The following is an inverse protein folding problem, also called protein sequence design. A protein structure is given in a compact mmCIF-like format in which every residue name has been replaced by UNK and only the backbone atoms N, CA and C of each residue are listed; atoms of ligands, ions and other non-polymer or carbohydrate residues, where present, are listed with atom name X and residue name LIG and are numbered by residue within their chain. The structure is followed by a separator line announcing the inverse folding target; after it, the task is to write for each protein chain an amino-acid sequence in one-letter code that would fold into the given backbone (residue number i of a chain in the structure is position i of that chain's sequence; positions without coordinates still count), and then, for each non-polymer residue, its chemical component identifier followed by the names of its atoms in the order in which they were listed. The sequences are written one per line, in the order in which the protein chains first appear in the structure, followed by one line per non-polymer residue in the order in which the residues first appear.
data_IF_301373058715
#
_entry.id   IF_301373058715
#
_cell.length_a   1.000
_cell.length_b   1.000
_cell.length_c   1.000
_cell.angle_alpha   90.00
_cell.angle_beta   90.00
_cell.angle_gamma   90.00
#
_symmetry.space_group_name_H-M   'P 1'
#
loop_
_entity.id
_entity.type
_entity.pdbx_description
1 polymer ?
#
# COMPACT_ATOMS: atom_id res chain seq x y z
N UNK A 1 -27.88 22.12 7.61
CA UNK A 1 -27.60 20.85 8.50
C UNK A 1 -25.53 21.39 9.22
N UNK A 2 -25.76 21.60 10.49
CA UNK A 2 -24.61 21.69 10.65
C UNK A 2 -23.48 20.55 10.43
N UNK A 3 -22.33 20.82 10.00
CA UNK A 3 -22.04 19.51 10.00
C UNK A 3 -20.75 19.55 10.98
N UNK A 4 -21.01 19.03 11.75
CA UNK A 4 -20.34 18.80 13.11
C UNK A 4 -19.30 18.74 12.97
N UNK A 5 -17.99 19.11 13.49
CA UNK A 5 -16.51 18.56 13.28
C UNK A 5 -16.23 17.07 13.79
N UNK A 6 -15.42 16.33 12.63
CA UNK A 6 -15.32 15.31 12.63
C UNK A 6 -13.61 15.22 13.21
N UNK A 7 -13.49 13.81 13.79
CA UNK A 7 -12.05 13.68 14.68
C UNK A 7 -11.74 12.39 13.97
N UNK A 8 -10.41 12.27 13.97
CA UNK A 8 -9.45 11.07 14.19
C UNK A 8 -8.36 9.93 15.16
N UNK A 9 -8.26 9.04 15.34
CA UNK A 9 -6.75 8.83 16.51
C UNK A 9 -6.13 8.75 15.56
N UNK A 10 -4.91 9.18 16.01
CA UNK A 10 -3.29 8.46 15.30
C UNK A 10 -2.56 7.93 16.16
N UNK A 11 -2.40 6.98 15.89
CA UNK A 11 -1.09 6.00 16.39
C UNK A 11 0.34 7.38 16.74
N UNK A 12 0.98 7.30 18.27
CA UNK A 12 2.26 7.54 17.95
C UNK A 12 3.66 6.70 17.08
N UNK A 13 4.24 7.17 16.56
CA UNK A 13 5.17 6.43 15.97
C UNK A 13 6.08 5.40 16.54
N UNK A 14 6.43 5.71 17.81
CA UNK A 14 7.27 5.21 18.96
C UNK A 14 6.17 4.45 19.96
N UNK A 15 4.79 4.43 19.75
CA UNK A 15 3.90 3.41 20.64
C UNK A 15 4.22 1.90 19.89
N UNK A 16 4.31 1.41 20.88
CA UNK A 16 4.38 -0.24 20.53
C UNK A 16 2.39 -0.31 21.16
N UNK A 17 2.07 -1.24 20.70
CA UNK A 17 0.63 -1.99 21.46
C UNK A 17 0.37 -3.25 20.72
N UNK A 18 -0.86 -3.64 21.43
CA UNK A 18 -1.23 -5.03 21.18
C UNK A 18 -2.75 -4.92 20.36
N UNK A 19 -2.82 -5.10 18.74
CA UNK A 19 -3.70 -4.64 18.06
C UNK A 19 -5.15 -4.94 18.69
N UNK A 20 -4.86 -6.51 19.51
CA UNK A 20 -5.93 -7.01 20.06
C UNK A 20 -6.59 -6.41 21.12
N UNK A 21 -5.84 -5.47 22.21
CA UNK A 21 -6.42 -4.41 23.52
C UNK A 21 -6.95 -3.18 22.50
N UNK A 22 -5.93 -2.39 21.44
CA UNK A 22 -6.60 -2.07 20.35
C UNK A 22 -8.19 -2.01 20.06
N UNK A 23 -8.08 -2.89 19.74
CA UNK A 23 -9.69 -3.41 19.15
C UNK A 23 -10.44 -3.80 20.31
N UNK A 24 -10.43 -4.06 21.52
CA UNK A 24 -11.23 -4.31 22.47
C UNK A 24 -11.81 -2.89 23.20
N UNK A 25 -10.95 -2.09 23.25
CA UNK A 25 -10.89 -0.08 23.42
C UNK A 25 -11.65 0.58 22.79
N UNK A 26 -11.49 0.40 21.19
CA UNK A 26 -11.85 0.88 20.26
C UNK A 26 -13.40 0.78 19.41
N UNK A 27 -13.75 -0.97 19.47
CA UNK A 27 -14.77 -0.99 19.05
C UNK A 27 -16.02 -0.44 18.86
N UNK A 28 -16.04 -0.31 20.59
CA UNK A 28 -17.53 0.21 20.98
C UNK A 28 -17.83 1.64 20.13
N UNK A 29 -16.76 2.78 19.76
CA UNK A 29 -16.88 3.57 19.13
C UNK A 29 -16.65 3.58 17.44
N UNK A 30 -16.55 2.31 17.02
CA UNK A 30 -16.68 2.32 15.71
C UNK A 30 -18.15 1.72 15.06
N UNK A 31 -18.63 1.23 16.48
CA UNK A 31 -19.94 1.01 16.32
C UNK A 31 -19.98 -0.83 15.44
N UNK A 32 -18.50 -1.63 15.89
CA UNK A 32 -18.43 -2.46 14.95
C UNK A 32 -17.98 -3.59 16.46
N UNK A 33 -18.22 -5.05 16.21
CA UNK A 33 -17.57 -5.70 17.42
C UNK A 33 -16.28 -6.05 17.60
N UNK A 34 -15.67 -6.31 18.27
CA UNK A 34 -14.04 -6.39 18.61
C UNK A 34 -13.18 -7.60 17.80
N UNK A 35 -13.84 -8.11 17.04
CA UNK A 35 -13.39 -9.30 15.97
C UNK A 35 -13.36 -8.97 15.00
N UNK A 36 -14.83 -7.83 14.30
CA UNK A 36 -14.40 -7.39 13.18
C UNK A 36 -13.62 -6.32 13.10
N UNK A 37 -13.48 -5.59 13.75
CA UNK A 37 -12.26 -3.89 13.95
C UNK A 37 -11.16 -4.42 13.90
N UNK A 38 -10.71 -5.85 15.11
CA UNK A 38 -9.35 -6.10 14.94
C UNK A 38 -9.35 -6.31 12.67
N UNK A 39 -10.19 -7.54 12.52
CA UNK A 39 -9.18 -7.20 11.33
C UNK A 39 -9.59 -6.18 10.57
N UNK A 40 -10.11 -4.81 10.59
CA UNK A 40 -10.06 -3.51 9.79
C UNK A 40 -8.86 -2.97 10.73
N UNK A 41 -8.67 -3.00 11.84
CA UNK A 41 -6.86 -2.24 12.20
C UNK A 41 -5.12 -3.05 11.65
N UNK A 42 -5.68 -4.08 11.64
CA UNK A 42 -4.50 -4.88 10.50
C UNK A 42 -4.29 -3.95 9.55
N UNK A 43 -5.44 -3.66 8.98
CA UNK A 43 -4.87 -2.63 7.78
C UNK A 43 -5.06 -1.41 7.96
N UNK A 44 -4.89 -0.96 8.91
CA UNK A 44 -4.59 0.58 9.65
C UNK A 44 -3.54 0.82 10.70
N UNK A 45 -1.83 0.75 10.51
CA UNK A 45 -1.35 0.78 10.90
C UNK A 45 -0.72 2.24 11.40
N UNK A 46 -1.63 3.21 11.18
CA UNK A 46 -1.55 4.46 11.80
C UNK A 46 -2.84 5.49 11.95
N UNK A 47 -3.42 5.60 11.58
CA UNK A 47 -4.76 6.38 11.46
C UNK A 47 -6.03 4.84 12.12
N UNK A 48 -6.27 4.68 13.79
CA UNK A 48 -6.55 3.81 14.18
C UNK A 48 -7.98 3.62 14.03
N UNK A 49 -9.06 4.96 13.87
CA UNK A 49 -10.46 5.38 14.06
C UNK A 49 -10.56 6.68 13.82
N UNK A 50 -11.92 6.85 13.05
CA UNK A 50 -12.02 8.25 12.40
C UNK A 50 -13.98 8.29 12.44
N UNK A 51 -13.97 9.12 11.55
CA UNK A 51 -15.85 9.73 12.13
C UNK A 51 -16.23 9.94 13.42
N UNK A 52 -14.97 10.46 14.40
CA UNK A 52 -15.74 10.73 15.60
C UNK A 52 -16.37 11.97 15.87
N UNK A 53 -17.70 12.03 16.90
CA UNK A 53 -17.46 13.11 17.76
C UNK A 53 -16.15 13.62 18.32
N UNK A 54 -15.85 15.09 18.67
CA UNK A 54 -14.60 15.71 19.76
C UNK A 54 -14.81 14.87 21.02
N UNK A 55 -16.27 14.51 21.60
CA UNK A 55 -16.16 13.81 23.17
C UNK A 55 -15.98 12.07 22.73
N UNK A 56 -16.60 11.43 21.98
CA UNK A 56 -15.97 10.24 21.76
C UNK A 56 -14.64 9.74 21.17
N UNK A 57 -14.08 10.60 20.32
CA UNK A 57 -12.39 11.10 20.10
C UNK A 57 -11.64 11.09 21.75
N UNK A 58 -11.84 12.16 22.51
CA UNK A 58 -11.39 11.81 23.86
C UNK A 58 -11.05 11.08 24.98
N UNK A 59 -12.80 10.74 24.87
CA UNK A 59 -13.38 9.77 25.18
C UNK A 59 -12.46 7.93 25.17
N UNK A 60 -12.30 8.08 23.75
CA UNK A 60 -11.47 7.21 23.50
C UNK A 60 -9.80 6.95 23.54
N UNK A 61 -9.51 8.15 23.57
CA UNK A 61 -7.91 8.73 23.51
C UNK A 61 -7.35 8.06 25.29
N UNK A 62 -8.54 8.97 25.96
CA UNK A 62 -8.41 8.40 27.51
C UNK A 62 -8.54 7.00 27.69
N UNK A 63 -9.28 6.43 27.24
CA UNK A 63 -9.21 4.35 27.24
C UNK A 63 -8.40 4.38 26.85
N UNK A 64 -7.84 3.97 25.89
CA UNK A 64 -6.20 4.07 24.94
C UNK A 64 -5.09 4.47 26.05
N UNK A 65 -5.04 5.60 26.25
CA UNK A 65 -3.44 5.94 27.41
C UNK A 65 -3.40 5.69 28.69
N UNK A 66 -5.02 4.80 28.77
CA UNK A 66 -4.58 3.87 30.44
C UNK A 66 -4.24 2.91 30.60
N UNK A 67 -4.60 2.16 29.00
CA UNK A 67 -3.79 1.00 28.93
C UNK A 67 -2.09 1.10 28.08
N UNK A 68 -1.88 2.55 28.34
CA UNK A 68 0.01 2.44 27.78
C UNK A 68 -0.06 3.14 25.93
N UNK A 69 -1.15 2.89 25.49
CA UNK A 69 -1.21 2.88 24.02
C UNK A 69 -1.39 4.87 23.77
N UNK A 70 -0.26 5.12 23.16
CA UNK A 70 -0.26 6.37 22.76
C UNK A 70 -0.57 6.90 21.93
N UNK A 71 -1.59 8.02 21.77
CA UNK A 71 -2.28 8.53 20.55
C UNK A 71 -2.55 9.88 20.42
N UNK A 72 -2.76 10.90 19.23
CA UNK A 72 -3.14 11.90 18.96
C UNK A 72 -4.36 11.70 18.32
N UNK A 73 -5.56 13.07 18.87
CA UNK A 73 -6.45 13.29 18.37
C UNK A 73 -6.22 14.42 17.57
N UNK A 74 -6.81 14.07 15.85
CA UNK A 74 -6.81 15.39 15.26
C UNK A 74 -8.25 15.71 14.67
N UNK A 75 -8.37 16.91 14.29
CA UNK A 75 -9.48 17.10 13.13
C UNK A 75 -9.86 16.43 12.24
N UNK A 76 -10.21 15.83 11.26
CA UNK A 76 -10.31 14.93 9.78
C UNK A 76 -9.75 16.21 9.00
N UNK A 77 -10.44 17.29 9.17
CA UNK A 77 -9.73 17.99 8.11
C UNK A 77 -8.48 18.56 7.93
N UNK A 78 -7.56 17.80 8.85
CA UNK A 78 -6.40 18.15 9.15
C UNK A 78 -5.18 17.49 8.58
N UNK A 79 -6.53 16.04 8.41
CA UNK A 79 -5.69 14.89 8.02
C UNK A 79 -5.32 15.17 6.41
N UNK A 80 -4.15 15.04 6.38
CA UNK A 80 -3.05 15.14 5.11
C UNK A 80 -3.79 14.03 3.45
N UNK A 81 -4.06 14.69 2.53
CA UNK A 81 -4.56 13.82 1.58
C UNK A 81 -3.65 12.96 0.66
N UNK A 82 -3.47 11.73 0.71
CA UNK A 82 -2.43 11.37 -0.12
C UNK A 82 -2.90 11.37 -1.31
N UNK A 83 -1.93 11.84 -2.27
CA UNK A 83 -2.54 11.75 -3.94
C UNK A 83 -2.62 10.75 -4.60
N UNK A 84 -3.77 10.53 -5.44
CA UNK A 84 -4.22 9.50 -5.69
C UNK A 84 -3.20 8.64 -6.63
N UNK A 85 -3.17 7.37 -6.44
CA UNK A 85 -2.15 6.78 -7.58
C UNK A 85 -2.28 6.99 -8.87
N UNK A 86 -1.08 6.94 -9.60
CA UNK A 86 -1.40 7.59 -11.14
C UNK A 86 -2.02 6.98 -11.95
N UNK A 87 -2.74 7.19 -13.02
CA UNK A 87 -3.34 6.75 -13.76
C UNK A 87 -2.73 5.32 -14.82
N UNK A 88 -1.41 5.92 -15.05
CA UNK A 88 -0.72 5.13 -15.77
C UNK A 88 0.73 5.32 -14.97
N UNK A 89 1.16 3.94 -14.77
CA UNK A 89 2.56 3.50 -13.76
C UNK A 89 3.66 4.16 -14.64
N UNK A 90 5.15 4.12 -14.05
CA UNK A 90 5.68 5.23 -14.82
C UNK A 90 6.29 3.64 -15.59
N UNK A 91 6.80 4.12 -17.18
CA UNK A 91 7.13 2.85 -17.74
C UNK A 91 8.51 2.62 -17.70
N UNK A 92 9.57 4.32 -17.24
CA UNK A 92 10.91 4.19 -17.06
C UNK A 92 11.13 4.80 -16.57
N UNK A 93 12.13 5.37 -15.54
CA UNK A 93 13.20 6.18 -15.15
C UNK A 93 14.71 6.30 -15.42
N UNK A 94 15.22 7.04 -15.06
CA UNK A 94 16.99 6.61 -14.99
C UNK A 94 17.43 7.20 -13.52
N UNK A 95 18.30 6.35 -12.75
CA UNK A 95 18.47 6.43 -11.90
C UNK A 95 20.17 7.05 -11.63
N UNK A 96 19.87 8.47 -11.33
CA UNK A 96 21.09 9.62 -11.62
C UNK A 96 21.58 9.25 -10.52
N UNK A 97 23.04 10.03 -9.87
CA UNK A 97 23.73 9.87 -8.96
C UNK A 97 23.31 10.45 -7.91
N UNK A 98 22.39 11.67 -8.36
CA UNK A 98 21.82 12.85 -7.33
C UNK A 98 20.19 12.93 -7.11
N UNK A 99 19.60 11.98 -8.26
CA UNK A 99 18.60 12.14 -8.41
C UNK A 99 17.56 10.75 -9.14
N UNK A 100 16.53 10.96 -8.76
CA UNK A 100 15.41 10.09 -10.02
C UNK A 100 14.98 10.63 -11.06
N UNK A 101 15.33 10.83 -12.41
CA UNK A 101 14.67 11.66 -13.41
C UNK A 101 13.86 10.48 -14.08
N UNK A 102 12.90 11.26 -14.24
CA UNK A 102 11.54 10.44 -14.56
C UNK A 102 10.98 11.61 -16.18
N UNK A 103 10.80 10.55 -16.84
CA UNK A 103 10.06 11.07 -18.13
C UNK A 103 9.12 10.45 -18.84
N UNK A 104 8.20 11.08 -18.82
CA UNK A 104 6.68 10.68 -19.13
C UNK A 104 6.41 11.62 -20.24
N UNK A 105 5.22 11.22 -20.88
CA UNK A 105 4.61 11.76 -22.00
C UNK A 105 4.30 13.35 -21.72
N UNK A 106 4.13 13.50 -20.60
CA UNK A 106 3.41 15.16 -19.79
C UNK A 106 4.31 15.61 -18.84
N UNK A 107 5.11 14.89 -18.18
CA UNK A 107 6.04 15.58 -17.27
C UNK A 107 7.29 14.34 -17.36
N UNK A 108 7.88 15.78 -17.38
CA UNK A 108 9.74 14.98 -17.14
C UNK A 108 10.07 15.79 -15.97
N UNK A 109 11.03 15.03 -15.26
CA UNK A 109 11.00 15.42 -13.48
C UNK A 109 12.05 14.79 -13.08
N UNK A 110 13.02 16.02 -12.48
CA UNK A 110 14.35 15.21 -11.46
C UNK A 110 14.15 15.50 -10.57
N UNK A 111 14.18 14.41 -9.36
CA UNK A 111 13.44 14.61 -7.95
C UNK A 111 14.79 13.95 -7.13
N UNK A 112 15.54 14.78 -6.11
CA UNK A 112 16.40 14.73 -5.55
C UNK A 112 16.15 13.42 -4.62
N UNK A 113 16.89 12.59 -4.21
CA UNK A 113 16.62 11.40 -3.37
C UNK A 113 16.21 11.80 -2.08
N UNK A 114 16.67 12.82 -1.30
CA UNK A 114 16.18 13.20 0.10
C UNK A 114 14.54 13.68 -0.39
N UNK A 115 13.71 13.66 -1.12
CA UNK A 115 12.65 14.13 -1.29
C UNK A 115 11.60 12.95 -1.24
N UNK A 116 12.16 11.92 -1.15
CA UNK A 116 11.62 10.42 -1.25
C UNK A 116 10.99 10.51 0.32
N UNK A 117 9.65 10.02 0.43
CA UNK A 117 9.18 10.18 1.76
C UNK A 117 8.99 8.87 2.46
N UNK A 118 8.34 8.05 1.44
CA UNK A 118 7.43 6.78 1.41
C UNK A 118 7.95 5.55 0.21
N UNK A 119 8.74 4.75 0.29
CA UNK A 119 8.60 3.77 -0.40
C UNK A 119 8.07 1.97 0.04
N UNK A 120 7.23 1.92 -1.22
CA UNK A 120 6.48 0.81 -0.52
C UNK A 120 6.23 -0.22 -1.79
N UNK A 121 6.09 -1.86 -1.46
CA UNK A 121 5.51 -2.43 -2.47
C UNK A 121 3.41 -2.95 -2.39
N UNK A 122 3.29 -2.77 -2.79
CA UNK A 122 1.56 -2.96 -3.20
C UNK A 122 1.43 -3.67 -3.91
N UNK A 123 0.81 -4.95 -3.55
CA UNK A 123 -0.22 -5.70 -4.69
C UNK A 123 -1.93 -5.05 -4.37
N UNK A 124 -2.15 -5.31 -6.10
CA UNK A 124 -3.33 -5.27 -6.55
C UNK A 124 -3.69 -6.85 -7.02
N UNK A 125 -5.19 -6.90 -6.25
CA UNK A 125 -5.62 -7.87 -6.98
C UNK A 125 -6.99 -8.03 -7.91
N UNK A 126 -6.65 -8.11 -9.22
CA UNK A 126 -7.01 -8.24 -10.68
C UNK A 126 -7.88 -9.39 -10.53
N UNK A 127 -9.53 -9.60 -9.69
CA UNK A 127 -10.83 -10.36 -10.18
C UNK A 127 -10.65 -10.10 -11.64
N UNK A 128 -10.17 -10.81 -12.43
CA UNK A 128 -11.11 -10.84 -14.17
C UNK A 128 -12.00 -11.65 -13.90
N UNK A 129 -13.54 -11.35 -13.64
CA UNK A 129 -14.59 -12.64 -13.91
C UNK A 129 -14.52 -12.69 -16.13
N UNK A 130 -13.75 -13.93 -15.74
CA UNK A 130 -13.62 -14.15 -17.67
C UNK A 130 -14.48 -15.03 -17.90
N UNK A 131 -15.55 -14.57 -19.02
CA UNK A 131 -16.01 -15.77 -19.71
C UNK A 131 -15.08 -16.41 -20.63
N UNK A 132 -14.22 -17.18 -20.64
CA UNK A 132 -13.74 -17.95 -21.27
C UNK A 132 -14.67 -19.10 -22.65
N UNK A 133 -14.99 -18.22 -23.93
CA UNK A 133 -14.82 -18.99 -24.82
C UNK A 133 -13.87 -19.80 -25.49
N UNK A 134 -13.77 -20.80 -25.36
CA UNK A 134 -13.42 -22.08 -25.52
C UNK A 134 -12.57 -22.05 -26.99
N UNK A 135 -11.49 -22.13 -27.13
CA UNK A 135 -10.94 -22.57 -28.51
C UNK A 135 -11.47 -23.74 -28.54
N UNK A 136 -12.36 -24.49 -29.74
CA UNK A 136 -12.09 -25.62 -30.25
C UNK A 136 -11.47 -26.78 -30.39
N UNK A 137 -10.41 -25.87 -30.87
CA UNK A 137 -8.97 -26.66 -31.61
C UNK A 137 -7.95 -27.23 -30.08
N UNK A 138 -8.11 -27.31 -28.93
CA UNK A 138 -7.42 -27.91 -27.85
C UNK A 138 -7.87 -28.81 -27.48
N UNK A 139 -9.02 -29.44 -28.00
CA UNK A 139 -9.82 -30.61 -26.97
C UNK A 139 -9.40 -31.84 -27.72
N UNK A 140 -9.06 -32.36 -28.39
CA UNK A 140 -8.66 -33.40 -29.17
C UNK A 140 -7.64 -34.23 -28.74
N UNK A 141 -6.42 -33.96 -27.12
CA UNK A 141 -5.79 -34.88 -27.60
C UNK A 141 -6.07 -35.65 -26.33
N UNK A 142 -7.21 -35.35 -25.67
CA UNK A 142 -7.50 -36.22 -24.57
C UNK A 142 -8.76 -36.51 -24.77
N UNK A 143 -9.21 -37.35 -25.29
CA UNK A 143 -10.86 -38.27 -25.38
C UNK A 143 -10.53 -39.47 -25.24
N UNK A 144 -10.27 -40.46 -24.53
CA UNK A 144 -10.32 -41.41 -24.01
C UNK A 144 -10.08 -41.96 -22.55
N UNK A 145 -10.72 -41.60 -21.33
CA UNK A 145 -11.56 -42.69 -20.63
C UNK A 145 -12.31 -41.52 -19.66
N UNK A 146 -13.69 -42.35 -19.55
CA UNK A 146 -14.31 -41.79 -18.19
C UNK A 146 -15.67 -40.41 -18.78
N UNK A 147 -16.32 -40.71 -19.51
CA UNK A 147 -18.03 -40.16 -19.18
C UNK A 147 -18.68 -40.42 -17.74
N UNK A 148 -17.85 -38.95 -16.99
CA UNK A 148 -18.99 -38.65 -16.15
C UNK A 148 -18.60 -37.31 -15.26
N UNK A 149 -19.44 -36.65 -15.15
CA UNK A 149 -19.36 -35.44 -14.79
C UNK A 149 -17.99 -34.13 -15.17
N UNK A 150 -18.65 -33.68 -16.37
CA UNK A 150 -18.17 -31.98 -17.09
C UNK A 150 -18.81 -31.25 -16.15
N UNK A 151 -18.63 -31.16 -15.12
CA UNK A 151 -18.69 -29.70 -13.75
C UNK A 151 -17.90 -29.01 -14.21
N UNK A 152 -17.60 -27.63 -15.09
CA UNK A 152 -17.12 -26.89 -15.19
C UNK A 152 -17.03 -25.80 -14.08
N UNK A 153 -16.15 -26.27 -13.64
CA UNK A 153 -15.51 -25.65 -12.08
C UNK A 153 -14.57 -24.45 -13.43
N UNK A 154 -15.33 -23.27 -13.00
CA UNK A 154 -15.50 -21.88 -13.57
C UNK A 154 -14.23 -21.37 -12.38
N UNK A 155 -13.01 -21.78 -12.54
CA UNK A 155 -11.88 -21.20 -12.08
C UNK A 155 -11.63 -19.64 -12.08
N UNK A 156 -12.17 -18.38 -10.97
CA UNK A 156 -11.54 -17.30 -11.30
C UNK A 156 -10.40 -17.26 -11.14
N UNK A 157 -10.00 -17.02 -12.35
CA UNK A 157 -8.04 -16.74 -12.36
C UNK A 157 -7.49 -15.57 -11.50
N UNK A 158 -7.98 -15.18 -10.66
CA UNK A 158 -7.07 -13.97 -9.31
C UNK A 158 -5.99 -13.70 -10.01
N UNK A 159 -5.54 -12.37 -10.77
CA UNK A 159 -3.88 -12.19 -11.05
C UNK A 159 -3.57 -11.17 -10.02
N UNK A 160 -2.29 -11.13 -9.38
CA UNK A 160 -1.96 -10.23 -8.96
C UNK A 160 -0.83 -9.47 -9.57
N UNK A 161 -0.94 -8.08 -9.40
CA UNK A 161 -0.15 -7.13 -9.71
C UNK A 161 0.76 -6.83 -8.35
N UNK A 162 1.92 -6.32 -8.47
CA UNK A 162 3.00 -6.08 -7.41
C UNK A 162 3.40 -4.58 -8.37
N UNK A 163 3.09 -3.50 -7.42
CA UNK A 163 3.57 -2.12 -7.83
C UNK A 163 4.71 -1.64 -6.73
N UNK A 164 5.43 -0.84 -7.18
CA UNK A 164 6.09 0.30 -6.09
C UNK A 164 6.07 0.96 -6.08
N UNK A 165 5.17 1.61 -5.25
CA UNK A 165 4.85 2.78 -4.73
C UNK A 165 5.57 3.49 -4.35
N UNK A 166 5.97 4.97 -4.81
CA UNK A 166 7.13 6.17 -4.24
C UNK A 166 6.40 7.16 -3.79
N UNK A 167 6.61 7.97 -2.75
CA UNK A 167 5.89 8.91 -2.33
C UNK A 167 6.79 9.72 -1.86
N UNK A 168 6.50 11.37 -2.51
CA UNK A 168 7.75 12.18 -2.04
C UNK A 168 6.71 13.33 -1.39
N UNK A 169 7.38 14.08 -0.53
CA UNK A 169 6.49 14.67 0.41
C UNK A 169 6.67 16.77 0.31
N UNK A 170 7.94 17.04 -1.27
CA UNK A 170 7.69 18.59 -1.13
C UNK A 170 8.49 18.07 -2.87
N UNK A 171 7.56 18.32 -3.74
CA UNK A 171 6.50 18.79 -3.34
C UNK A 171 5.59 17.38 -3.79
N UNK A 172 3.93 17.20 -2.67
CA UNK A 172 3.35 15.75 -2.83
C UNK A 172 3.19 15.39 -3.82
N UNK A 173 4.00 14.34 -4.50
CA UNK A 173 3.25 13.65 -5.14
C UNK A 173 3.81 12.14 -5.38
N UNK A 174 2.51 11.26 -5.62
CA UNK A 174 3.07 9.91 -6.01
C UNK A 174 3.47 9.51 -7.17
N UNK A 175 4.39 8.40 -7.32
CA UNK A 175 4.75 7.64 -8.41
C UNK A 175 4.39 6.01 -8.27
N UNK A 176 4.29 5.82 -9.43
CA UNK A 176 3.92 3.91 -9.21
C UNK A 176 4.77 3.35 -10.28
N UNK A 177 5.20 2.18 -10.24
CA UNK A 177 5.89 1.71 -10.55
C UNK A 177 5.69 0.30 -11.26
N UNK A 178 5.09 -0.32 -12.16
CA UNK A 178 4.54 -2.32 -12.16
C UNK A 178 6.25 -3.11 -12.67
N UNK A 179 6.09 -3.72 -11.58
CA UNK A 179 7.39 -5.16 -12.00
C UNK A 179 7.00 -5.18 -13.14
N UNK A 180 6.07 -5.52 -13.99
CA UNK A 180 5.89 -5.97 -15.57
C UNK A 180 6.21 -5.53 -16.40
N UNK A 181 5.64 -4.35 -15.87
CA UNK A 181 5.42 -3.03 -17.46
C UNK A 181 6.85 -2.12 -17.51
N UNK A 182 7.44 -2.06 -16.45
CA UNK A 182 8.53 -1.58 -16.40
C UNK A 182 10.02 -1.44 -17.17
N UNK A 183 10.69 -0.44 -17.58
CA UNK A 183 11.77 -0.58 -18.69
C UNK A 183 13.32 -0.59 -18.32
N UNK A 184 13.28 -1.74 -17.19
CA UNK A 184 14.75 -2.31 -16.56
C UNK A 184 16.05 -1.33 -17.37
N UNK A 185 16.30 -2.06 -18.36
CA UNK A 185 17.54 -1.05 -19.10
C UNK A 185 17.47 0.26 -18.96
N UNK A 186 16.41 1.28 -18.86
CA UNK A 186 16.66 2.98 -18.91
C UNK A 186 16.80 3.31 -17.03
N UNK A 187 16.71 2.58 -16.23
CA UNK A 187 17.14 2.84 -14.89
C UNK A 187 18.34 2.77 -14.92
N UNK A 188 19.55 2.59 -15.48
CA UNK A 188 20.94 2.53 -15.78
C UNK A 188 21.24 1.18 -14.47
N UNK A 189 20.83 0.11 -13.97
CA UNK A 189 20.71 -0.86 -13.12
C UNK A 189 21.56 -2.26 -14.07
N UNK A 190 21.89 -3.05 -13.24
CA UNK A 190 22.82 -4.37 -14.44
C UNK A 190 21.22 -4.85 -14.46
N UNK A 191 21.01 -5.69 -16.13
CA UNK A 191 20.25 -6.54 -16.66
C UNK A 191 20.73 -7.77 -16.62
N UNK A 192 19.56 -8.53 -15.85
CA UNK A 192 19.70 -10.24 -16.07
C UNK A 192 18.02 -10.15 -16.72
N UNK A 193 18.34 -11.90 -16.82
CA UNK A 193 17.05 -12.26 -18.28
C UNK A 193 15.68 -12.70 -17.36
N UNK A 194 16.33 -12.74 -15.70
CA UNK A 194 14.59 -12.58 -14.59
C UNK A 194 14.10 -10.73 -14.78
N UNK A 195 13.04 -10.90 -15.09
CA UNK A 195 12.12 -9.27 -14.20
C UNK A 195 11.89 -9.22 -13.21
N UNK A 196 12.04 -10.34 -12.36
CA UNK A 196 12.03 -10.15 -10.27
C UNK A 196 13.43 -9.69 -10.26
N UNK A 197 14.23 -10.43 -10.51
CA UNK A 197 15.82 -9.96 -10.20
C UNK A 197 15.86 -8.81 -10.38
N UNK A 198 15.55 -8.19 -12.02
CA UNK A 198 15.76 -6.90 -11.98
C UNK A 198 15.14 -6.14 -11.33
N UNK A 199 13.56 -6.51 -10.96
CA UNK A 199 12.43 -5.17 -10.02
C UNK A 199 13.47 -5.01 -8.75
N UNK A 200 13.81 -6.57 -7.53
CA UNK A 200 14.59 -7.09 -6.52
C UNK A 200 15.67 -5.69 -6.60
N UNK A 201 16.70 -5.81 -7.76
CA UNK A 201 17.40 -4.79 -7.57
C UNK A 201 17.18 -2.86 -7.95
N UNK A 202 16.17 -3.03 -8.63
CA UNK A 202 15.65 -1.54 -8.82
C UNK A 202 15.05 -1.40 -7.21
N UNK A 203 14.67 -1.88 -6.62
CA UNK A 203 13.96 -1.68 -5.26
C UNK A 203 15.25 -1.56 -4.07
N UNK A 204 16.01 -2.13 -4.05
CA UNK A 204 17.86 -2.04 -3.12
C UNK A 204 18.27 -1.26 -3.95
N UNK A 205 18.18 -0.38 -5.08
CA UNK A 205 19.11 0.18 -5.53
C UNK A 205 18.16 1.97 -4.88
N UNK A 206 16.69 1.65 -5.11
CA UNK A 206 16.30 2.83 -4.75
C UNK A 206 15.80 2.88 -3.19
N UNK A 207 15.92 2.19 -2.46
CA UNK A 207 16.32 1.78 -0.61
C UNK A 207 17.60 2.57 -0.42
N UNK A 208 18.99 1.97 -1.11
CA UNK A 208 20.08 3.02 -0.77
C UNK A 208 19.93 4.20 -1.13
N UNK A 209 19.44 4.93 -2.19
CA UNK A 209 19.95 5.78 -2.33
C UNK A 209 18.84 6.79 -1.74
N UNK A 210 17.26 6.71 -1.55
CA UNK A 210 16.22 7.45 -0.76
C UNK A 210 16.48 6.88 1.26
N UNK A 211 17.83 7.48 1.63
CA UNK A 211 18.20 7.40 3.02
C UNK A 211 17.28 7.70 3.63
N UNK A 212 16.85 8.77 3.56
CA UNK A 212 15.71 9.70 4.20
C UNK A 212 14.22 9.06 4.63
N UNK A 213 13.87 8.00 2.89
CA UNK A 213 12.56 7.70 3.44
C UNK A 213 12.24 6.46 3.58
N UNK A 214 10.83 6.50 4.24
CA UNK A 214 10.46 5.27 5.44
C UNK A 214 10.39 4.27 4.60
N UNK A 215 10.54 2.90 4.89
CA UNK A 215 10.50 1.70 4.15
C UNK A 215 9.02 1.15 4.58
N UNK A 216 8.44 0.83 3.81
CA UNK A 216 6.94 0.60 4.17
C UNK A 216 7.18 -1.53 4.59
N UNK A 217 6.15 -1.92 4.83
CA UNK A 217 6.58 -3.33 5.20
C UNK A 217 6.35 -4.03 4.22
N UNK A 218 5.73 -4.24 2.73
CA UNK A 218 5.88 -4.57 1.70
C UNK A 218 7.37 -4.67 0.83
N UNK A 219 8.19 -3.69 1.01
CA UNK A 219 9.27 -3.96 0.54
C UNK A 219 10.51 -4.31 1.77
N UNK A 220 9.87 -3.93 3.21
CA UNK A 220 11.00 -5.02 3.96
C UNK A 220 10.44 -6.27 4.07
N UNK A 221 9.77 -6.83 3.94
CA UNK A 221 9.09 -8.10 3.16
C UNK A 221 10.01 -8.66 2.36
N UNK A 222 10.28 -7.92 1.06
CA UNK A 222 11.15 -8.65 0.05
C UNK A 222 12.46 -8.56 0.13
N UNK A 223 12.80 -7.34 0.85
CA UNK A 223 14.44 -7.10 1.35
C UNK A 223 14.86 -8.60 2.54
N UNK A 224 13.86 -9.43 3.20
CA UNK A 224 14.11 -10.09 3.89
C UNK A 224 14.48 -11.50 3.21
N UNK A 225 13.97 -11.54 1.67
CA UNK A 225 13.92 -12.46 0.87
C UNK A 225 12.25 -13.16 1.21
N UNK A 226 11.47 -12.76 1.34
CA UNK A 226 10.07 -13.16 1.37
C UNK A 226 9.56 -12.88 -0.18
N UNK A 227 8.93 -14.02 -0.70
CA UNK A 227 8.00 -13.96 -1.76
C UNK A 227 6.33 -12.93 -1.28
N UNK A 228 6.63 -12.10 -1.97
CA UNK A 228 5.50 -11.13 -1.20
C UNK A 228 4.12 -10.80 -1.57
N UNK A 229 3.61 -12.23 -2.37
CA UNK A 229 2.26 -12.58 -3.06
C UNK A 229 1.07 -13.47 -2.43
N UNK A 230 1.48 -13.92 -1.58
CA UNK A 230 1.06 -14.82 -0.69
C UNK A 230 0.44 -14.06 0.79
N UNK A 231 1.77 -14.19 1.08
CA UNK A 231 1.74 -13.43 2.75
C UNK A 231 1.53 -12.07 3.47
N UNK A 232 1.20 -11.71 2.86
CA UNK A 232 1.19 -9.62 2.74
C UNK A 232 0.19 -9.59 2.83
N UNK A 233 -0.96 -9.77 3.43
CA UNK A 233 -2.32 -8.77 3.91
C UNK A 233 -2.36 -7.34 3.64
N UNK A 234 -1.09 -6.89 2.73
CA UNK A 234 -1.03 -5.54 2.56
C UNK A 234 -1.63 -5.51 1.10
N UNK A 235 -2.11 -4.17 1.10
CA UNK A 235 -2.71 -3.73 0.09
C UNK A 235 -2.80 -2.60 -0.19
N UNK A 236 -3.43 -1.56 -0.98
CA UNK A 236 -3.21 0.20 -1.37
C UNK A 236 -4.12 0.07 -0.09
N UNK A 237 -5.33 0.09 0.57
CA UNK A 237 -5.65 0.91 1.54
C UNK A 237 -4.64 1.01 2.92
N UNK A 238 -3.78 -0.37 3.41
CA UNK A 238 -2.51 -0.38 4.61
C UNK A 238 -1.64 1.18 3.65
N UNK A 239 -1.36 0.81 2.50
CA UNK A 239 -0.64 2.00 2.22
C UNK A 239 -0.93 3.22 2.96
N UNK A 240 -1.98 3.67 1.86
CA UNK A 240 -2.91 4.96 2.44
C UNK A 240 -3.00 5.05 3.37
N UNK A 241 -3.50 4.60 4.38
CA UNK A 241 -3.52 4.63 5.58
C UNK A 241 -2.20 4.78 6.58
N UNK A 242 -1.12 4.35 6.34
CA UNK A 242 0.26 4.45 6.29
C UNK A 242 1.13 5.54 6.22
N UNK A 243 0.72 6.21 4.71
CA UNK A 243 0.86 7.47 4.03
C UNK A 243 0.36 8.83 4.60
N UNK A 244 -1.05 8.67 4.51
CA UNK A 244 -1.43 9.78 5.39
C UNK A 244 -1.65 10.18 7.04
N UNK A 245 -1.44 8.60 7.38
CA UNK A 245 -0.55 9.00 9.15
C UNK A 245 0.67 9.67 9.34
N UNK A 246 1.72 9.01 8.58
CA UNK A 246 3.48 9.28 8.30
C UNK A 246 3.05 10.93 8.04
N UNK A 247 2.12 11.50 6.47
CA UNK A 247 2.45 12.76 6.00
C UNK A 247 1.93 13.46 7.32
N UNK A 248 0.55 13.40 7.77
CA UNK A 248 -0.20 14.29 9.13
C UNK A 248 0.89 14.19 10.25
N UNK A 249 1.26 13.10 10.78
CA UNK A 249 2.42 13.48 11.79
C UNK A 249 3.57 14.33 11.96
N UNK A 250 4.61 14.27 10.66
CA UNK A 250 5.57 15.25 10.04
C UNK A 250 4.75 16.66 9.69
N UNK A 251 3.60 17.42 10.19
CA UNK A 251 3.18 18.54 9.89
C UNK A 251 3.30 19.10 8.32
N UNK A 252 3.30 17.44 7.59
CA UNK A 252 3.11 18.36 6.16
C UNK A 252 2.09 18.58 5.37
N UNK A 253 1.70 19.94 4.96
CA UNK A 253 0.40 20.60 4.81
C UNK A 253 -0.25 19.69 4.29
N UNK A 254 -1.84 19.79 4.40
CA UNK A 254 -2.77 19.29 4.25
C UNK A 254 -2.90 19.94 2.44
#
# INVERSE_FOLDING_TARGET
MNDEAKFALLRDPAARFSVQDVAAILAPYSGAIPAEFLQTLHRRPGVLLRDLSEKDALDAAAALSRADIAIQVVAEKDLVQVPAPPRYPLKSAILEEDAFVVDVPRWTGRIPWEKFFLLDLVPEFNRKTGSTQQDPHESQLFAETNADAAATTRAARTSITIYLELLCRDPLIRMRIDRNAFAFRKAGIPIVPSREANFRTLVETLQRRCTSAVVGPGMMQLLKGMNSTKESNYDRARFENLAQWLLTIEGVAP
#
